data_IF_869707941183
#
_entry.id   IF_869707941183
#
_cell.length_a   1.000
_cell.length_b   1.000
_cell.length_c   1.000
_cell.angle_alpha   90.00
_cell.angle_beta   90.00
_cell.angle_gamma   90.00
#
_symmetry.space_group_name_H-M   'P 1'
#
loop_
_entity.id
_entity.type
_entity.pdbx_description
1 polymer ?
#
# COMPACT_ATOMS: atom_id res chain seq x y z
N UNK A 1 -19.17 -11.13 -23.69
CA UNK A 1 -19.57 -9.81 -23.65
C UNK A 1 -20.55 -10.07 -22.71
N UNK A 2 -20.49 -9.41 -21.16
CA UNK A 2 -21.40 -9.56 -20.00
C UNK A 2 -22.13 -8.58 -20.49
N UNK A 3 -23.87 -8.62 -21.20
CA UNK A 3 -24.65 -7.56 -21.19
C UNK A 3 -24.60 -6.56 -21.81
N UNK A 4 -23.99 -6.42 -22.91
CA UNK A 4 -23.37 -5.27 -23.92
C UNK A 4 -22.76 -4.42 -23.50
N UNK A 5 -22.10 -4.14 -22.23
CA UNK A 5 -21.47 -3.08 -22.16
C UNK A 5 -19.61 -3.98 -22.31
N UNK A 6 -19.12 -2.73 -22.68
CA UNK A 6 -17.43 -3.00 -22.95
C UNK A 6 -16.69 -3.60 -21.72
N UNK A 7 -15.73 -3.96 -21.56
CA UNK A 7 -15.27 -4.59 -20.38
C UNK A 7 -14.25 -3.14 -19.39
N UNK A 8 -14.36 -2.11 -20.58
CA UNK A 8 -13.51 -1.07 -20.50
C UNK A 8 -14.75 0.41 -19.46
N UNK A 9 -15.98 0.45 -20.11
CA UNK A 9 -16.91 0.93 -19.53
C UNK A 9 -17.23 0.00 -18.10
N UNK A 10 -17.33 -0.83 -17.95
CA UNK A 10 -18.10 -1.93 -16.94
C UNK A 10 -16.68 -1.24 -15.73
N UNK A 11 -15.83 -1.48 -15.88
CA UNK A 11 -14.43 -1.46 -15.32
C UNK A 11 -14.59 0.53 -14.72
N UNK A 12 -14.88 0.99 -15.67
CA UNK A 12 -15.31 2.63 -15.78
C UNK A 12 -16.00 2.81 -14.23
N UNK A 13 -17.48 2.40 -14.95
CA UNK A 13 -18.53 2.38 -14.09
C UNK A 13 -18.23 1.99 -12.69
N UNK A 14 -17.32 0.93 -12.78
CA UNK A 14 -17.23 0.40 -11.31
C UNK A 14 -16.21 0.89 -10.19
N UNK A 15 -15.15 1.88 -11.08
CA UNK A 15 -14.23 2.92 -10.34
C UNK A 15 -15.19 3.81 -9.74
N UNK A 16 -16.04 4.45 -10.72
CA UNK A 16 -16.80 5.30 -10.55
C UNK A 16 -17.70 5.58 -9.52
N UNK A 17 -18.78 3.91 -9.04
CA UNK A 17 -19.53 3.96 -8.13
C UNK A 17 -18.58 3.36 -6.76
N UNK A 18 -16.92 2.92 -6.63
CA UNK A 18 -16.86 3.03 -5.62
C UNK A 18 -15.45 3.62 -5.53
N UNK A 19 -15.69 4.68 -5.83
CA UNK A 19 -14.29 6.33 -5.72
C UNK A 19 -14.31 6.75 -4.44
N UNK A 20 -14.68 6.08 -3.33
CA UNK A 20 -13.95 6.18 -2.11
C UNK A 20 -13.24 5.23 -1.63
N UNK A 21 -13.62 3.84 -1.94
CA UNK A 21 -12.57 2.58 -1.47
C UNK A 21 -11.50 2.25 -1.44
N UNK A 22 -10.78 2.52 -0.72
CA UNK A 22 -9.76 2.12 -1.30
C UNK A 22 -8.70 0.37 -1.59
N UNK A 23 -9.54 -0.53 -1.32
CA UNK A 23 -9.28 -1.80 -1.84
C UNK A 23 -10.53 -1.70 -3.18
N UNK A 24 -11.53 -1.09 -3.36
CA UNK A 24 -12.47 -1.17 -5.02
C UNK A 24 -11.32 -0.40 -6.02
N UNK A 25 -10.73 0.78 -5.38
CA UNK A 25 -9.67 1.83 -6.25
C UNK A 25 -8.39 0.73 -6.78
N UNK A 26 -7.75 -0.20 -5.73
CA UNK A 26 -6.40 -1.24 -5.85
C UNK A 26 -7.22 -2.16 -7.38
N UNK A 27 -8.59 -2.80 -7.07
CA UNK A 27 -9.23 -3.70 -8.03
C UNK A 27 -9.06 -3.08 -9.14
N UNK A 28 -10.07 -2.01 -9.52
CA UNK A 28 -10.36 -1.59 -11.03
C UNK A 28 -8.79 -0.87 -11.44
N UNK A 29 -8.23 -0.24 -10.91
CA UNK A 29 -6.79 -0.05 -11.32
C UNK A 29 -6.05 -1.17 -12.12
N UNK A 30 -6.01 -2.16 -11.16
CA UNK A 30 -5.32 -4.01 -11.51
C UNK A 30 -5.80 -4.08 -13.00
N UNK A 31 -7.55 -3.51 -12.91
CA UNK A 31 -8.06 -4.34 -14.56
C UNK A 31 -8.25 -2.97 -15.36
N UNK A 32 -7.51 -1.64 -14.60
CA UNK A 32 -8.01 -0.93 -15.83
C UNK A 32 -6.38 -0.82 -16.72
N UNK A 33 -5.43 -1.30 -16.00
CA UNK A 33 -4.36 -1.71 -16.66
C UNK A 33 -4.07 -2.63 -17.28
N UNK A 34 -4.80 -4.23 -16.94
CA UNK A 34 -4.92 -5.09 -17.94
C UNK A 34 -5.50 -4.82 -19.10
N UNK A 35 -6.74 -3.91 -19.08
CA UNK A 35 -7.66 -3.39 -20.19
C UNK A 35 -6.70 -2.29 -21.14
N UNK A 36 -6.17 -1.48 -20.61
CA UNK A 36 -5.39 -0.13 -21.12
C UNK A 36 -4.14 -0.05 -20.23
N UNK A 37 -2.85 -0.64 -21.58
CA UNK A 37 -1.80 -0.35 -20.89
C UNK A 37 -1.12 1.73 -21.00
N UNK A 38 -1.91 1.86 -21.51
CA UNK A 38 -1.63 3.63 -21.12
C UNK A 38 -2.34 3.98 -20.45
N UNK A 39 -2.87 3.92 -19.46
CA UNK A 39 -3.33 3.73 -18.29
C UNK A 39 -2.81 3.88 -17.54
N UNK A 40 -1.72 3.03 -17.06
CA UNK A 40 -0.87 3.23 -15.59
C UNK A 40 -0.77 4.31 -15.01
N UNK A 41 -0.24 5.41 -15.06
CA UNK A 41 -0.60 6.19 -14.60
C UNK A 41 -1.58 6.91 -13.75
N UNK A 42 -2.78 6.81 -14.67
CA UNK A 42 -4.19 7.09 -14.15
C UNK A 42 -4.28 5.99 -12.83
N UNK A 43 -3.78 5.42 -13.17
CA UNK A 43 -4.31 3.85 -12.08
C UNK A 43 -3.70 3.68 -10.70
N UNK A 44 -2.21 4.72 -11.23
CA UNK A 44 -1.25 4.46 -10.09
C UNK A 44 -1.35 6.03 -9.17
N UNK A 45 -2.48 6.75 -9.99
CA UNK A 45 -2.48 8.04 -9.29
C UNK A 45 -3.76 7.64 -8.19
N UNK A 46 -4.48 6.81 -8.83
CA UNK A 46 -5.70 6.53 -7.89
C UNK A 46 -5.74 5.60 -6.85
N UNK A 47 -4.27 4.64 -6.60
CA UNK A 47 -3.91 3.67 -5.59
C UNK A 47 -3.60 3.98 -4.90
N UNK A 48 -2.52 5.47 -5.28
CA UNK A 48 -1.54 6.14 -4.28
C UNK A 48 -2.25 7.29 -3.68
N UNK A 49 -3.47 7.63 -4.20
CA UNK A 49 -4.42 8.84 -3.48
C UNK A 49 -4.38 8.35 -2.03
N UNK A 50 -4.17 8.79 -1.00
CA UNK A 50 -4.33 8.52 0.48
C UNK A 50 -5.00 9.23 1.20
N UNK A 51 -5.94 10.39 0.30
CA UNK A 51 -7.32 11.51 1.22
C UNK A 51 -7.45 10.90 1.90
N UNK A 52 -8.10 11.79 3.00
CA UNK A 52 -8.99 11.84 4.06
C UNK A 52 -10.42 11.05 4.05
N UNK A 53 -10.86 11.11 3.06
CA UNK A 53 -12.26 10.94 2.57
C UNK A 53 -11.83 9.08 2.15
N UNK A 54 -11.13 8.74 2.56
CA UNK A 54 -11.21 7.67 1.65
C UNK A 54 -11.46 6.49 2.87
N UNK A 55 -12.52 5.51 2.38
CA UNK A 55 -13.22 4.23 3.41
C UNK A 55 -11.88 2.66 3.04
N UNK A 56 -11.98 2.50 4.50
CA UNK A 56 -10.77 1.27 4.35
C UNK A 56 -9.59 1.88 4.27
N UNK A 57 -9.19 3.01 4.89
CA UNK A 57 -7.85 3.47 5.24
C UNK A 57 -7.43 2.88 6.22
N UNK A 58 -7.15 1.60 6.41
CA UNK A 58 -6.47 0.70 7.34
C UNK A 58 -5.18 0.62 6.87
N UNK A 59 -4.35 0.29 8.33
CA UNK A 59 -2.75 -0.17 7.78
C UNK A 59 -2.92 -1.13 7.29
N UNK A 60 -4.01 -2.52 6.65
CA UNK A 60 -3.90 -3.75 6.77
C UNK A 60 -3.81 -3.39 5.06
N UNK A 61 -4.63 -2.51 4.57
CA UNK A 61 -4.58 -1.50 3.16
C UNK A 61 -3.98 -1.34 2.79
N UNK A 62 -3.39 -0.23 3.38
CA UNK A 62 -2.29 0.22 2.91
C UNK A 62 -0.83 -0.40 2.77
N UNK A 63 -0.40 -1.04 3.74
CA UNK A 63 0.25 -2.58 3.77
C UNK A 63 0.04 -2.88 2.03
N UNK A 64 -0.57 -3.82 1.88
CA UNK A 64 -1.48 -4.30 0.70
C UNK A 64 -0.81 -3.59 -0.64
N UNK A 65 -1.49 -2.45 -0.58
CA UNK A 65 -0.90 -1.21 -1.49
C UNK A 65 0.43 -1.12 -1.98
N UNK A 66 1.23 -1.07 -0.31
CA UNK A 66 2.23 -0.69 -0.67
C UNK A 66 3.21 -1.92 -1.08
N UNK A 67 2.47 -3.17 -0.90
CA UNK A 67 3.66 -4.85 -1.24
C UNK A 67 3.23 -5.13 -2.79
N UNK A 68 1.99 -4.33 -3.34
CA UNK A 68 1.02 -4.60 -4.45
C UNK A 68 2.44 -3.86 -5.40
N UNK A 69 2.61 -2.60 -5.02
CA UNK A 69 3.79 -1.82 -5.81
C UNK A 69 5.27 -1.89 -5.78
N UNK A 70 5.88 -2.77 -4.84
CA UNK A 70 7.35 -3.10 -4.22
C UNK A 70 7.04 -4.04 -5.38
N UNK A 71 5.97 -5.36 -5.82
CA UNK A 71 5.75 -6.25 -6.54
C UNK A 71 6.00 -5.73 -8.16
N UNK A 72 5.48 -4.78 -8.24
CA UNK A 72 5.56 -4.08 -9.62
C UNK A 72 4.18 -4.55 -10.59
N UNK A 73 3.30 -4.74 -9.84
CA UNK A 73 2.02 -5.07 -10.59
C UNK A 73 1.84 -3.51 -11.68
N UNK A 74 2.18 -2.24 -11.07
CA UNK A 74 2.17 -1.67 -12.40
C UNK A 74 3.01 -0.93 -12.91
N UNK A 75 4.37 -2.06 -13.27
CA UNK A 75 5.33 -1.51 -13.80
C UNK A 75 6.38 -1.20 -12.41
N UNK A 76 7.93 -0.24 -12.75
CA UNK A 76 8.70 -0.42 -11.88
C UNK A 76 8.00 1.50 -11.51
N UNK A 77 8.14 1.59 -10.23
CA UNK A 77 7.44 2.86 -9.71
C UNK A 77 8.23 3.30 -8.96
N UNK A 78 9.78 3.43 -8.45
CA UNK A 78 10.22 3.27 -6.86
C UNK A 78 10.15 4.65 -6.15
N UNK A 79 9.73 5.91 -7.34
CA UNK A 79 9.48 7.21 -6.75
C UNK A 79 8.11 7.68 -6.14
N UNK A 80 7.25 6.83 -7.32
CA UNK A 80 6.02 7.14 -6.24
C UNK A 80 5.81 5.88 -4.99
N UNK A 81 6.89 4.67 -5.47
CA UNK A 81 6.06 3.92 -4.41
C UNK A 81 6.92 4.36 -2.89
N UNK A 82 8.43 5.17 -2.99
CA UNK A 82 8.19 5.87 -1.76
C UNK A 82 7.76 7.41 -1.59
N UNK A 83 7.15 8.04 -2.37
CA UNK A 83 6.14 8.56 -1.64
C UNK A 83 4.60 8.00 -1.21
N UNK A 84 4.30 7.07 -1.35
CA UNK A 84 3.52 6.46 -0.99
C UNK A 84 3.67 6.37 0.43
N UNK A 85 5.23 5.51 0.49
CA UNK A 85 5.19 4.88 1.92
C UNK A 85 5.61 6.23 2.98
N UNK A 86 6.04 7.54 2.55
CA UNK A 86 6.17 8.06 3.28
C UNK A 86 4.39 8.74 3.69
N UNK A 87 3.87 9.06 2.87
CA UNK A 87 2.45 9.27 3.45
C UNK A 87 1.68 8.21 3.89
N UNK A 88 1.76 6.75 3.94
CA UNK A 88 1.50 5.86 4.95
C UNK A 88 2.20 6.30 6.43
N UNK A 89 3.30 6.60 6.36
CA UNK A 89 4.08 6.88 7.58
C UNK A 89 3.50 8.05 7.99
N UNK A 90 2.89 9.01 7.89
CA UNK A 90 2.60 10.08 8.23
C UNK A 90 1.00 9.79 8.93
N UNK A 91 0.41 9.13 8.21
CA UNK A 91 -0.70 8.38 8.82
C UNK A 91 -0.59 7.89 10.06
N UNK A 92 0.39 6.41 10.10
CA UNK A 92 0.26 5.60 10.96
C UNK A 92 1.87 5.21 11.64
N UNK A 93 1.99 6.80 12.29
CA UNK A 93 3.47 7.11 13.04
C UNK A 93 4.40 6.12 13.81
N UNK A 94 3.32 4.89 14.27
CA UNK A 94 3.71 3.90 15.06
C UNK A 94 3.80 2.27 14.79
N UNK A 95 3.36 2.46 12.79
CA UNK A 95 3.28 1.72 12.39
C UNK A 95 4.63 1.25 11.67
N UNK A 96 5.44 -0.15 12.32
CA UNK A 96 6.85 -0.69 12.69
C UNK A 96 7.11 -0.59 10.43
N UNK A 97 6.06 -1.18 9.74
CA UNK A 97 6.04 -1.16 8.21
C UNK A 97 6.64 -0.14 7.73
N UNK A 98 6.02 1.06 8.26
CA UNK A 98 6.17 2.01 7.68
C UNK A 98 7.35 3.23 8.55
N UNK A 99 8.14 2.61 9.10
CA UNK A 99 9.27 3.34 10.10
C UNK A 99 10.38 3.44 9.72
N UNK A 100 10.81 2.40 8.88
CA UNK A 100 12.03 2.24 8.48
C UNK A 100 12.55 2.68 6.51
N UNK A 101 12.81 3.30 6.04
CA UNK A 101 13.51 3.90 4.86
C UNK A 101 14.82 2.81 4.40
N UNK A 102 15.17 2.09 4.79
CA UNK A 102 16.39 1.10 4.67
C UNK A 102 16.45 0.81 3.10
N UNK A 103 15.51 1.10 2.16
CA UNK A 103 15.81 0.74 1.26
C UNK A 103 16.16 -0.72 0.91
N UNK A 104 15.61 -1.72 1.69
CA UNK A 104 15.32 -2.75 1.28
C UNK A 104 13.98 -3.40 2.06
N UNK A 105 13.23 -3.89 0.70
CA UNK A 105 12.53 -5.12 0.20
C UNK A 105 11.75 -5.33 1.72
N UNK A 106 10.49 -4.86 2.49
CA UNK A 106 9.43 -5.72 2.95
C UNK A 106 9.84 -7.09 3.26
N UNK A 107 10.49 -7.48 4.80
CA UNK A 107 10.64 -8.98 4.71
C UNK A 107 9.51 -8.91 6.01
N UNK A 108 8.08 -9.40 5.89
CA UNK A 108 7.34 -9.47 7.20
C UNK A 108 7.57 -11.02 7.73
N UNK A 109 8.65 -11.35 8.85
CA UNK A 109 8.54 -12.06 9.45
C UNK A 109 9.01 -11.61 10.86
N UNK A 110 8.03 -11.69 11.63
CA UNK A 110 7.76 -11.94 12.96
C UNK A 110 8.09 -13.31 13.38
N UNK A 111 9.06 -13.74 14.07
CA UNK A 111 9.78 -14.57 15.24
C UNK A 111 11.21 -14.70 15.11
N UNK A 112 11.60 -14.23 16.40
CA UNK A 112 13.12 -14.83 17.27
C UNK A 112 14.17 -15.50 16.23
N UNK A 113 15.02 -14.59 16.59
CA UNK A 113 16.66 -14.79 16.96
C UNK A 113 17.24 -13.82 17.56
N UNK A 114 17.97 -14.52 18.93
CA UNK A 114 18.72 -14.08 20.08
C UNK A 114 19.95 -14.09 19.81
N UNK A 115 20.90 -12.88 20.73
CA UNK A 115 22.24 -12.78 20.56
C UNK A 115 22.65 -11.89 19.89
N UNK A 116 23.86 -10.64 20.21
CA UNK A 116 23.89 -11.06 22.19
C UNK A 116 24.59 -9.56 21.94
N UNK A 117 24.42 -8.31 23.32
CA UNK A 117 25.65 -7.93 24.03
C UNK A 117 24.87 -6.39 24.26
N UNK A 118 25.27 -6.29 25.79
CA UNK A 118 25.38 -5.02 26.34
C UNK A 118 25.25 -3.82 26.29
N UNK A 119 24.63 -3.04 27.23
CA UNK A 119 24.73 -2.79 28.44
C UNK A 119 23.39 -2.16 29.52
N UNK A 120 22.52 -2.63 30.27
CA UNK A 120 21.53 -1.83 31.00
C UNK A 120 22.02 -1.94 32.32
N UNK A 121 21.84 -1.09 32.90
CA UNK A 121 21.68 -1.16 34.87
C UNK A 121 20.99 -1.88 35.47
N UNK A 122 21.52 -2.52 36.43
CA UNK A 122 20.67 -3.23 37.25
C UNK A 122 20.19 -2.13 37.96
N UNK A 123 18.63 -2.00 38.29
CA UNK A 123 17.75 -1.53 39.19
C UNK A 123 17.46 -2.45 40.57
N UNK A 124 18.18 -2.10 41.64
CA UNK A 124 18.05 -2.71 42.94
C UNK A 124 16.68 -2.28 43.19
N UNK A 125 15.50 -2.74 43.26
CA UNK A 125 14.52 -1.90 43.78
C UNK A 125 13.98 -3.28 44.95
N UNK A 126 14.52 -3.00 46.42
CA UNK A 126 13.89 -3.73 47.42
C UNK A 126 12.77 -2.85 48.00
N UNK A 127 11.73 -3.62 48.82
CA UNK A 127 10.71 -2.96 48.73
C UNK A 127 10.89 -2.81 50.51
#
# INVERSE_FOLDING_TARGET
>A
MLGGKDLKQFNSDFLEQNSQSLLHRLSGSKMLCLLEASKVDDALALVTDLSDNLEDRTLENCTLIYNTLLEGTFGECSDLTKEYFLKCRTVFPLATVFAKDDGAVGSVNGLEGAQTAINEPLCDGEA
#
